data_IF_134360740420
#
_entry.id   IF_134360740420
#
_cell.length_a   1.000
_cell.length_b   1.000
_cell.length_c   1.000
_cell.angle_alpha   90.00
_cell.angle_beta   90.00
_cell.angle_gamma   90.00
#
_symmetry.space_group_name_H-M   'P 1'
#
loop_
_entity.id
_entity.type
_entity.pdbx_description
1 polymer ?
#
# COMPACT_ATOMS: atom_id res chain seq x y z
N UNK A 1 8.72 -2.84 -11.49
CA UNK A 1 7.61 -4.28 -12.00
C UNK A 1 7.46 -4.17 -13.41
N UNK A 2 7.75 -5.58 -14.32
CA UNK A 2 7.48 -5.16 -15.71
C UNK A 2 5.73 -6.11 -15.49
N UNK A 3 5.37 -7.02 -14.38
CA UNK A 3 4.41 -7.61 -14.46
C UNK A 3 3.66 -8.13 -12.81
N UNK A 4 2.56 -8.34 -12.66
CA UNK A 4 1.75 -8.92 -11.33
C UNK A 4 3.12 -10.03 -10.44
N UNK A 5 3.64 -10.85 -11.45
CA UNK A 5 4.24 -12.12 -10.40
C UNK A 5 5.50 -11.20 -9.79
N UNK A 6 5.98 -10.13 -11.03
CA UNK A 6 7.30 -8.90 -10.25
C UNK A 6 7.07 -8.65 -9.19
N UNK A 7 5.48 -7.55 -8.57
CA UNK A 7 5.20 -7.07 -7.90
C UNK A 7 4.90 -7.66 -6.85
N UNK A 8 4.43 -9.19 -6.74
CA UNK A 8 4.14 -9.72 -5.55
C UNK A 8 5.69 -10.12 -5.06
N UNK A 9 6.68 -10.48 -5.42
CA UNK A 9 7.94 -10.83 -4.99
C UNK A 9 8.70 -9.66 -4.66
N UNK A 10 8.89 -8.53 -5.03
CA UNK A 10 9.03 -7.06 -4.48
C UNK A 10 8.44 -6.84 -3.19
N UNK A 11 7.46 -6.76 -3.21
CA UNK A 11 6.11 -6.70 -1.95
C UNK A 11 6.73 -7.71 -0.43
N UNK A 12 7.53 -8.69 -0.66
CA UNK A 12 7.69 -10.07 -0.20
C UNK A 12 9.43 -9.64 -0.11
N UNK A 13 10.03 -9.01 -0.40
CA UNK A 13 11.59 -8.68 0.08
C UNK A 13 11.30 -7.23 0.40
N UNK A 14 10.60 -6.79 0.08
CA UNK A 14 10.29 -5.24 1.13
C UNK A 14 9.72 -5.47 2.50
N UNK A 15 8.66 -6.77 2.52
CA UNK A 15 8.26 -7.11 3.99
C UNK A 15 9.52 -7.53 4.46
N UNK A 16 10.31 -7.92 3.61
CA UNK A 16 11.48 -8.97 4.74
C UNK A 16 12.62 -8.01 5.29
N UNK A 17 12.66 -6.72 4.25
CA UNK A 17 13.84 -5.94 4.55
C UNK A 17 13.52 -4.92 5.09
N UNK A 18 12.45 -4.57 5.83
CA UNK A 18 11.12 -3.79 6.76
C UNK A 18 11.14 -2.39 5.86
N UNK A 19 11.14 -2.38 4.63
CA UNK A 19 10.61 -1.37 3.72
C UNK A 19 9.61 -0.79 2.90
N UNK A 20 8.06 -1.07 3.27
CA UNK A 20 7.36 -1.26 3.31
C UNK A 20 6.60 0.28 2.66
N UNK A 21 5.68 0.19 1.56
CA UNK A 21 4.79 1.52 1.37
C UNK A 21 3.73 0.99 0.98
N UNK A 22 2.92 1.57 0.72
CA UNK A 22 1.41 1.43 0.14
C UNK A 22 1.48 2.64 -1.11
N UNK A 23 0.75 2.18 -2.42
CA UNK A 23 0.95 3.01 -3.68
C UNK A 23 -0.81 4.03 -3.55
N UNK A 24 -0.56 4.85 -3.82
CA UNK A 24 -1.38 5.65 -3.70
C UNK A 24 -1.89 6.63 -4.82
N UNK A 25 -2.90 7.02 -5.49
CA UNK A 25 -3.04 7.65 -6.57
C UNK A 25 -1.95 8.70 -6.98
N UNK A 26 -1.50 8.99 -7.99
CA UNK A 26 -0.74 9.83 -8.80
C UNK A 26 -1.51 10.54 -9.09
N UNK A 27 -0.73 12.37 -9.67
CA UNK A 27 -1.60 13.29 -10.14
C UNK A 27 -1.07 14.58 -9.96
N UNK A 28 -1.69 15.74 -10.16
CA UNK A 28 -1.65 16.77 -9.19
C UNK A 28 -0.97 17.20 -7.68
N UNK A 29 -0.03 17.71 -8.12
CA UNK A 29 0.85 18.33 -6.47
C UNK A 29 0.70 17.25 -5.54
N UNK A 30 1.78 16.29 -4.73
CA UNK A 30 1.71 15.70 -3.53
C UNK A 30 1.28 16.20 -2.35
N UNK A 31 0.15 15.87 -1.92
CA UNK A 31 -0.39 16.77 -1.09
C UNK A 31 0.09 16.10 0.34
N UNK A 32 0.40 16.38 1.24
CA UNK A 32 1.11 15.67 2.34
C UNK A 32 0.09 15.87 3.53
N UNK A 33 -0.32 14.21 3.99
CA UNK A 33 -1.46 14.04 5.07
C UNK A 33 -0.59 13.73 5.78
N UNK A 34 -1.04 14.08 7.17
CA UNK A 34 -0.66 13.91 8.52
C UNK A 34 -0.64 12.28 9.25
N UNK A 35 -1.67 12.05 8.56
CA UNK A 35 -2.00 10.69 8.63
C UNK A 35 -1.37 9.29 8.17
N UNK A 36 -0.50 10.50 7.24
CA UNK A 36 0.60 9.23 6.50
C UNK A 36 1.72 9.75 7.05
N UNK A 37 2.15 10.11 8.24
CA UNK A 37 3.31 9.82 8.89
C UNK A 37 2.85 9.09 10.42
N UNK A 38 1.56 9.36 10.89
CA UNK A 38 1.09 8.44 11.60
C UNK A 38 0.81 7.20 11.79
N UNK A 39 0.21 7.01 10.55
CA UNK A 39 0.44 5.81 9.81
C UNK A 39 1.75 5.05 9.33
N UNK A 40 2.53 5.66 8.96
CA UNK A 40 4.08 5.16 8.98
C UNK A 40 4.74 4.73 10.24
N UNK A 41 4.55 6.10 11.47
CA UNK A 41 5.06 5.82 12.58
C UNK A 41 4.67 5.06 13.51
N UNK A 42 3.18 4.54 12.89
CA UNK A 42 2.85 2.91 13.97
C UNK A 42 2.86 1.56 13.37
N UNK A 43 2.69 1.54 11.97
CA UNK A 43 2.88 0.74 11.11
C UNK A 43 4.14 0.05 10.54
N UNK A 44 5.04 1.64 10.42
CA UNK A 44 6.40 1.24 9.33
C UNK A 44 5.99 1.15 8.01
N UNK A 45 4.74 2.03 7.00
CA UNK A 45 4.36 1.69 6.48
C UNK A 45 4.42 2.91 5.48
N UNK A 46 5.08 3.52 4.72
CA UNK A 46 5.27 4.61 4.26
C UNK A 46 3.67 4.88 2.87
N UNK A 47 3.28 6.48 2.54
CA UNK A 47 2.67 6.04 1.55
C UNK A 47 3.05 6.85 0.20
N UNK A 48 3.30 6.15 -0.75
CA UNK A 48 3.86 6.99 -1.80
C UNK A 48 3.39 7.14 -2.93
N UNK A 49 3.22 8.13 -3.90
CA UNK A 49 2.67 8.63 -4.80
C UNK A 49 3.62 8.61 -6.19
N UNK A 50 3.59 8.08 -7.26
CA UNK A 50 4.91 7.81 -8.37
C UNK A 50 4.33 9.19 -9.57
N UNK A 51 3.56 10.24 -9.09
CA UNK A 51 3.64 11.40 -9.99
C UNK A 51 2.97 11.65 -11.21
N UNK A 52 3.36 11.86 -12.34
CA UNK A 52 2.66 11.98 -13.79
C UNK A 52 3.00 10.64 -14.43
N UNK A 53 3.50 9.62 -14.16
CA UNK A 53 4.03 8.31 -14.52
C UNK A 53 3.51 7.03 -13.80
N UNK A 54 2.33 7.08 -13.37
CA UNK A 54 1.54 5.86 -12.64
C UNK A 54 2.26 4.80 -12.77
N UNK A 55 2.50 3.99 -12.02
CA UNK A 55 2.01 2.47 -12.41
C UNK A 55 1.34 1.68 -13.17
N UNK A 56 1.00 1.27 -13.28
CA UNK A 56 -0.48 -0.16 -13.66
C UNK A 56 -0.82 -0.67 -12.95
N UNK A 57 -2.31 0.05 -12.43
CA UNK A 57 -3.22 -0.43 -11.87
C UNK A 57 -2.82 -1.82 -11.01
N UNK A 58 -2.93 -2.76 -12.20
CA UNK A 58 -3.14 -3.95 -11.52
C UNK A 58 -1.93 -4.61 -10.72
N UNK A 59 -0.38 -4.16 -11.39
CA UNK A 59 0.53 -4.16 -10.94
C UNK A 59 1.08 -3.02 -9.30
N UNK A 60 0.28 -1.99 -8.95
CA UNK A 60 -0.36 -1.55 -7.86
C UNK A 60 -0.96 -2.25 -7.06
N UNK A 61 -2.07 -2.57 -7.73
CA UNK A 61 -3.08 -3.93 -6.61
C UNK A 61 -2.40 -5.03 -6.13
N UNK A 62 -1.66 -5.50 -6.91
CA UNK A 62 -0.55 -6.79 -6.67
C UNK A 62 0.12 -6.70 -5.48
N UNK A 63 0.85 -5.75 -5.81
CA UNK A 63 1.88 -5.36 -4.58
C UNK A 63 1.27 -4.59 -3.08
N UNK A 64 0.08 -3.56 -3.32
CA UNK A 64 -0.46 -3.42 -2.19
C UNK A 64 -1.03 -4.48 -1.65
N UNK A 65 -1.60 -5.64 -2.13
CA UNK A 65 -2.37 -6.68 -1.28
C UNK A 65 -1.57 -7.37 -0.68
N UNK A 66 -0.25 -7.83 -0.66
CA UNK A 66 0.81 -8.35 0.10
C UNK A 66 1.14 -7.49 1.12
N UNK A 67 1.05 -6.30 0.75
CA UNK A 67 1.24 -5.12 2.23
C UNK A 67 0.21 -5.09 3.23
N UNK A 68 -1.03 -5.02 2.54
CA UNK A 68 -2.40 -5.41 2.98
C UNK A 68 -2.89 -6.80 3.89
N UNK A 69 -2.00 -7.64 3.05
CA UNK A 69 -1.95 -8.98 4.02
C UNK A 69 -1.27 -8.82 5.32
N UNK A 70 0.02 -8.33 5.11
CA UNK A 70 1.12 -8.53 6.12
C UNK A 70 0.17 -7.57 7.61
N UNK A 71 -0.32 -6.01 6.75
CA UNK A 71 -0.85 -5.74 8.14
C UNK A 71 -1.82 -6.50 8.52
N UNK A 72 -2.89 -7.12 7.97
CA UNK A 72 -3.72 -7.81 8.55
C UNK A 72 -3.02 -8.91 9.62
N UNK A 73 -1.93 -9.24 8.95
CA UNK A 73 -1.49 -10.70 10.07
C UNK A 73 -0.75 -10.00 11.13
N UNK A 74 -0.17 -9.22 11.07
CA UNK A 74 0.52 -8.58 12.05
C UNK A 74 -0.16 -7.67 13.05
N UNK A 75 -1.32 -7.12 12.43
CA UNK A 75 -2.14 -5.73 13.37
C UNK A 75 -3.90 -5.94 13.43
N UNK A 76 -4.05 -7.29 13.13
CA UNK A 76 -5.27 -7.33 13.15
C UNK A 76 -5.99 -6.28 11.89
N UNK A 77 -7.48 -6.04 12.34
CA UNK A 77 -8.09 -5.50 11.39
C UNK A 77 -8.28 -3.94 11.84
N UNK A 78 -7.51 -3.36 12.76
CA UNK A 78 -8.20 -1.99 13.38
C UNK A 78 -7.19 -0.95 12.60
N UNK A 79 -6.05 -1.52 11.48
CA UNK A 79 -5.37 -0.34 11.01
C UNK A 79 -6.24 0.07 9.61
N UNK A 80 -7.25 -0.43 9.31
CA UNK A 80 -8.25 -0.29 8.10
C UNK A 80 -9.03 1.12 8.62
N UNK A 81 -9.00 1.78 9.71
CA UNK A 81 -9.67 2.67 10.18
C UNK A 81 -8.75 4.03 10.19
N UNK A 82 -7.34 3.46 9.79
CA UNK A 82 -6.39 4.82 9.91
C UNK A 82 -5.93 4.86 8.67
N UNK A 83 -5.88 3.70 7.64
CA UNK A 83 -5.38 3.96 6.41
C UNK A 83 -6.20 4.66 5.46
N UNK A 84 -5.42 5.48 4.69
CA UNK A 84 -6.31 6.57 3.51
C UNK A 84 -6.96 5.67 2.93
N UNK A 85 -8.18 6.08 2.56
CA UNK A 85 -9.45 5.28 1.64
C UNK A 85 -8.86 5.02 0.37
N UNK A 86 -7.84 5.76 -0.40
CA UNK A 86 -7.53 5.90 -1.54
C UNK A 86 -6.07 5.07 -1.94
N UNK A 87 -6.04 4.46 -0.93
CA UNK A 87 -4.90 3.44 -1.35
C UNK A 87 -5.55 2.57 -2.59
N UNK A 88 -4.50 2.42 -3.61
CA UNK A 88 -4.82 1.32 -4.73
C UNK A 88 -5.16 -0.08 -4.06
N UNK A 89 -6.29 -0.16 -4.60
CA UNK A 89 -6.80 -1.64 -4.10
C UNK A 89 -7.28 -2.25 -2.86
N UNK A 90 -7.06 -1.27 -1.88
CA UNK A 90 -8.19 -1.16 -0.96
C UNK A 90 -9.44 -1.69 -0.70
N UNK A 91 -10.32 -0.96 -1.52
CA UNK A 91 -11.93 -1.66 -2.16
C UNK A 91 -11.79 -3.02 -2.30
N UNK A 92 -11.28 -3.40 -2.86
CA UNK A 92 -11.36 -4.88 -3.35
C UNK A 92 -10.55 -5.32 -2.37
N UNK A 93 -9.49 -5.33 -1.30
CA UNK A 93 -9.19 -5.82 -0.18
C UNK A 93 -10.45 -6.20 0.72
N UNK A 94 -11.52 -4.77 1.25
CA UNK A 94 -11.99 -5.48 2.14
C UNK A 94 -12.97 -6.28 1.72
N UNK A 95 -13.42 -6.16 0.60
CA UNK A 95 -14.96 -7.34 -0.18
C UNK A 95 -13.97 -7.94 0.50
N UNK A 96 -12.31 -8.97 0.11
CA UNK A 96 -11.68 -9.70 0.29
C UNK A 96 -11.86 -10.60 1.61
N UNK A 97 -11.70 -9.94 2.31
CA UNK A 97 -11.60 -9.85 3.79
C UNK A 97 -12.86 -9.79 4.84
N UNK A 98 -14.07 -9.22 4.58
CA UNK A 98 -15.15 -9.55 5.17
C UNK A 98 -15.65 -10.87 5.13
#
# INVERSE_FOLDING_TARGET
ADNISDAEVFAKEDIKNNSLFLIVPGGIAPVIYKSDFDFKSKYGVSMINFGCEPLNKEISISYNMKVLDFLTENYGKEWLKEIRDDVIGLAEYKTKIE
#
